data_IF_172881433612
#
_entry.id   IF_172881433612
#
_cell.length_a   1.000
_cell.length_b   1.000
_cell.length_c   1.000
_cell.angle_alpha   90.00
_cell.angle_beta   90.00
_cell.angle_gamma   90.00
#
_symmetry.space_group_name_H-M   'P 1'
#
loop_
_entity.id
_entity.type
_entity.pdbx_description
1 polymer ?
#
# COMPACT_ATOMS: atom_id res chain seq x y z
N UNK A 1 8.52 22.95 -1.71
CA UNK A 1 8.15 22.04 -1.03
C UNK A 1 9.03 21.68 0.52
N UNK A 2 8.94 21.98 1.63
CA UNK A 2 10.08 21.06 2.18
C UNK A 2 10.01 19.40 2.10
N UNK A 3 11.11 18.85 2.49
CA UNK A 3 11.26 17.28 2.61
C UNK A 3 10.27 17.08 4.16
N UNK A 4 9.44 15.90 3.95
CA UNK A 4 8.61 15.59 5.27
C UNK A 4 9.45 14.76 6.11
N UNK A 5 9.36 15.25 7.56
CA UNK A 5 10.38 14.54 8.18
C UNK A 5 10.62 13.10 8.14
N UNK A 6 11.55 12.44 7.63
CA UNK A 6 11.38 11.12 7.60
C UNK A 6 10.73 10.09 8.90
N UNK A 7 9.62 9.24 8.83
CA UNK A 7 8.64 8.41 9.56
C UNK A 7 7.59 9.37 9.90
N UNK A 8 7.14 10.24 9.53
CA UNK A 8 5.51 10.72 9.08
C UNK A 8 4.71 10.28 8.39
N UNK A 9 3.84 9.80 8.86
CA UNK A 9 3.11 8.45 7.74
C UNK A 9 1.96 9.84 7.65
N UNK A 10 1.33 10.11 6.34
CA UNK A 10 0.21 10.86 5.87
C UNK A 10 -1.19 9.68 6.17
N UNK A 11 -1.92 10.68 5.95
CA UNK A 11 -3.91 9.80 6.39
C UNK A 11 -3.51 8.60 5.35
N UNK A 12 -3.40 8.58 4.63
CA UNK A 12 -3.57 7.95 3.03
C UNK A 12 -2.35 6.92 3.36
N UNK A 13 -1.51 6.68 3.77
CA UNK A 13 -0.79 5.42 3.95
C UNK A 13 -1.16 5.27 5.47
N UNK A 14 -1.84 5.45 6.17
CA UNK A 14 -2.21 4.90 7.03
C UNK A 14 -3.47 4.24 7.22
N UNK A 15 -4.51 4.73 6.38
CA UNK A 15 -5.38 4.03 5.57
C UNK A 15 -4.87 2.73 4.84
N UNK A 16 -3.90 2.89 4.38
CA UNK A 16 -3.52 1.78 3.60
C UNK A 16 -2.77 0.53 4.36
N UNK A 17 -1.92 0.81 5.39
CA UNK A 17 -1.66 0.04 6.01
C UNK A 17 -2.48 -0.43 7.27
N UNK A 18 -3.62 0.03 7.77
CA UNK A 18 -4.56 -0.44 8.06
C UNK A 18 -5.58 -1.44 7.63
N UNK A 19 -6.00 -1.31 6.28
CA UNK A 19 -6.25 -1.79 5.21
C UNK A 19 -5.58 -3.69 5.03
N UNK A 20 -4.23 -3.30 5.08
CA UNK A 20 -3.39 -4.23 4.60
C UNK A 20 -2.75 -5.23 6.25
N UNK A 21 -3.04 -4.51 7.18
CA UNK A 21 -3.31 -5.31 8.53
C UNK A 21 -4.37 -6.40 8.72
N UNK A 22 -5.81 -5.62 7.88
CA UNK A 22 -6.44 -7.41 7.91
C UNK A 22 -6.08 -8.12 6.83
N UNK A 23 -5.64 -8.29 5.61
CA UNK A 23 -5.13 -8.92 4.37
C UNK A 23 -4.53 -8.32 3.59
N UNK A 24 -3.70 -9.29 2.83
CA UNK A 24 -2.79 -9.17 1.69
C UNK A 24 -3.97 -8.30 0.78
N UNK A 25 -3.93 -7.50 -0.07
CA UNK A 25 -4.65 -6.75 -1.53
C UNK A 25 -3.96 -6.60 -2.71
N UNK A 26 -4.32 -6.46 -3.44
CA UNK A 26 -3.69 -5.97 -4.71
C UNK A 26 -3.99 -4.90 -4.69
N UNK A 27 -3.60 -3.94 -5.85
CA UNK A 27 -3.34 -2.14 -5.72
C UNK A 27 -5.06 -2.05 -5.94
N UNK A 28 -5.26 -2.42 -6.89
CA UNK A 28 -6.86 -2.21 -7.33
C UNK A 28 -7.83 -1.96 -6.48
N UNK A 29 -7.92 -2.97 -5.61
CA UNK A 29 -8.68 -3.29 -4.22
C UNK A 29 -8.49 -2.31 -3.44
N UNK A 30 -7.06 -1.98 -3.00
CA UNK A 30 -6.87 -0.86 -2.15
C UNK A 30 -7.42 0.44 -2.84
N UNK A 31 -6.94 0.50 -4.10
CA UNK A 31 -7.68 2.11 -4.35
C UNK A 31 -9.21 2.11 -4.81
N UNK A 32 -10.11 0.47 -4.72
CA UNK A 32 -11.47 0.54 -4.39
C UNK A 32 -11.86 0.90 -3.18
N UNK A 33 -11.52 0.58 -1.79
CA UNK A 33 -11.31 0.44 -0.94
C UNK A 33 -11.46 1.75 -0.10
N UNK A 34 -10.17 2.40 -0.90
CA UNK A 34 -9.79 3.85 -0.39
C UNK A 34 -10.73 4.76 -1.19
N UNK A 35 -11.87 4.45 -2.04
CA UNK A 35 -12.82 5.37 -2.79
C UNK A 35 -12.53 6.76 -2.79
N UNK A 36 -12.19 7.82 -1.25
CA UNK A 36 -11.96 8.98 -1.11
C UNK A 36 -10.97 9.51 -1.60
N UNK A 37 -9.89 8.93 -1.79
CA UNK A 37 -8.76 8.88 -2.76
C UNK A 37 -8.64 9.14 -4.03
N UNK A 38 -7.71 9.57 -4.79
CA UNK A 38 -7.90 9.56 -5.99
C UNK A 38 -7.05 8.07 -6.60
N UNK A 39 -7.16 7.46 -7.52
CA UNK A 39 -6.56 5.99 -7.45
C UNK A 39 -5.06 6.58 -7.61
N UNK A 40 -4.53 7.26 -8.60
CA UNK A 40 -3.22 8.07 -8.62
C UNK A 40 -2.33 8.28 -7.22
N UNK A 41 -3.20 8.60 -6.23
CA UNK A 41 -2.69 9.35 -4.76
C UNK A 41 -2.06 7.58 -3.84
N UNK A 42 -3.06 6.98 -4.17
CA UNK A 42 -3.11 5.42 -3.64
C UNK A 42 -1.91 4.45 -4.19
N UNK A 43 -1.23 4.64 -5.65
CA UNK A 43 -0.45 4.06 -6.59
C UNK A 43 0.91 4.97 -5.64
N UNK A 44 1.07 6.00 -5.17
CA UNK A 44 1.82 7.22 -5.18
C UNK A 44 2.13 6.97 -3.75
N UNK A 45 1.17 6.65 -2.58
CA UNK A 45 1.50 6.51 -1.08
C UNK A 45 1.85 4.96 -1.31
N UNK A 46 1.39 3.89 -2.17
CA UNK A 46 1.89 2.28 -1.75
C UNK A 46 3.41 2.52 -2.54
N UNK A 47 3.75 2.97 -3.46
CA UNK A 47 5.13 3.26 -3.62
C UNK A 47 6.18 3.65 -3.10
N UNK A 48 5.47 4.87 -2.07
CA UNK A 48 6.47 5.28 -1.00
C UNK A 48 6.68 4.15 0.36
N UNK A 49 5.17 3.77 1.16
CA UNK A 49 5.54 2.92 1.80
C UNK A 49 6.57 1.75 1.43
N UNK A 50 6.50 1.27 0.42
CA UNK A 50 6.95 -0.27 -0.19
C UNK A 50 8.89 0.47 -0.66
N UNK A 51 9.08 1.26 -0.60
CA UNK A 51 10.21 2.31 -0.94
C UNK A 51 10.92 2.45 0.70
N UNK A 52 9.95 2.90 1.41
CA UNK A 52 9.91 3.30 3.05
C UNK A 52 9.96 1.32 3.87
N UNK A 53 10.11 0.51 3.16
CA UNK A 53 9.45 -0.46 3.86
C UNK A 53 8.60 -1.43 4.82
N UNK A 54 7.25 -0.70 5.06
CA UNK A 54 6.20 -0.84 5.07
C UNK A 54 5.45 -1.73 4.59
N UNK A 55 5.37 -1.92 3.55
CA UNK A 55 4.92 -2.83 2.32
C UNK A 55 5.92 -3.54 1.70
N UNK A 56 5.38 -4.86 1.39
CA UNK A 56 6.01 -5.43 0.21
C UNK A 56 4.92 -6.05 -1.01
N UNK A 57 5.48 -5.22 -2.16
CA UNK A 57 4.56 -5.78 -3.45
C UNK A 57 5.39 -6.76 -4.40
N UNK A 58 4.33 -7.83 -4.33
CA UNK A 58 4.75 -9.42 -4.76
C UNK A 58 4.26 -9.09 -6.54
N UNK A 59 4.29 -9.77 -7.39
CA UNK A 59 3.86 -9.89 -8.62
C UNK A 59 3.13 -11.19 -8.24
N UNK A 60 1.56 -11.33 -8.31
CA UNK A 60 1.13 -12.73 -8.84
C UNK A 60 0.68 -12.80 -9.98
N UNK A 61 1.35 -13.93 -10.55
CA UNK A 61 0.48 -14.53 -11.70
C UNK A 61 -0.89 -15.93 -11.38
N UNK A 62 -1.85 -15.30 -10.89
CA UNK A 62 -3.29 -15.86 -11.50
C UNK A 62 -3.40 -17.33 -12.50
N UNK A 63 -4.10 -18.47 -12.48
CA UNK A 63 -3.83 -19.80 -13.04
C UNK A 63 -4.67 -19.21 -14.78
N UNK A 64 -4.56 -18.75 -15.46
CA UNK A 64 -5.91 -18.13 -16.53
C UNK A 64 -5.77 -16.40 -16.45
N UNK A 65 -5.36 -15.96 -15.81
CA UNK A 65 -4.87 -14.34 -16.19
C UNK A 65 -3.53 -14.23 -16.87
N UNK A 66 -3.88 -13.19 -17.86
CA UNK A 66 -3.20 -13.11 -18.94
C UNK A 66 -1.93 -11.83 -18.52
N UNK A 67 -2.69 -10.97 -17.47
CA UNK A 67 -2.71 -9.92 -16.62
C UNK A 67 -1.63 -10.33 -15.50
N UNK A 68 -0.31 -9.88 -14.92
CA UNK A 68 0.27 -10.27 -13.34
C UNK A 68 -0.69 -9.38 -12.76
N UNK A 69 -0.92 -9.45 -11.57
CA UNK A 69 -1.31 -8.37 -10.86
C UNK A 69 -0.31 -8.78 -9.38
N UNK A 70 -0.02 -7.12 -9.09
CA UNK A 70 0.76 -7.18 -8.11
C UNK A 70 -0.34 -6.92 -6.41
N UNK A 71 0.43 -7.87 -5.99
CA UNK A 71 -0.46 -8.04 -4.24
C UNK A 71 0.30 -7.64 -3.27
N UNK A 72 -0.01 -6.54 -2.83
CA UNK A 72 0.82 -5.68 -1.56
C UNK A 72 0.61 -6.36 0.26
N UNK A 73 1.41 -6.62 1.03
CA UNK A 73 1.51 -6.98 1.86
C UNK A 73 2.21 -6.88 3.05
N UNK A 74 1.43 -6.38 4.14
CA UNK A 74 2.31 -5.84 5.03
C UNK A 74 3.67 -6.45 5.71
N UNK A 75 4.63 -5.42 6.01
CA UNK A 75 5.54 -6.03 6.45
C UNK A 75 5.92 -6.17 7.81
N UNK A 76 6.84 -6.84 8.38
CA UNK A 76 7.15 -6.05 10.27
C UNK A 76 7.48 -4.95 10.62
N UNK A 77 8.09 -4.25 9.95
CA UNK A 77 7.95 -2.73 10.09
C UNK A 77 6.78 -2.23 10.12
N UNK A 78 5.80 -2.60 9.00
CA UNK A 78 4.67 -2.09 8.71
C UNK A 78 3.51 -1.97 9.89
N UNK A 79 3.74 -3.49 10.34
CA UNK A 79 2.81 -3.81 11.17
C UNK A 79 3.17 -3.05 12.82
N UNK A 80 4.41 -2.36 12.86
CA UNK A 80 5.13 -1.77 14.44
C UNK A 80 4.16 -0.29 14.27
N UNK A 81 3.81 -0.36 13.33
CA UNK A 81 3.62 1.31 13.30
C UNK A 81 2.42 1.49 13.79
N UNK A 82 1.95 2.07 14.62
CA UNK A 82 0.91 2.73 15.34
C UNK A 82 -0.19 3.85 14.67
N UNK A 83 -1.20 3.17 14.50
CA UNK A 83 -2.17 3.73 13.17
C UNK A 83 -2.56 5.36 13.66
#
# INVERSE_FOLDING_TARGET
>A
MPPKKPGTLLPIEKDIIKALRRKSLHGNELAQSLRTYARSTVYRALSRLEQEGYVSGAWQMQLGDATPRRMYTLTSVGEAVEG
#
